data_IF_131112673201
#
_entry.id   IF_131112673201
#
_cell.length_a   1.000
_cell.length_b   1.000
_cell.length_c   1.000
_cell.angle_alpha   90.00
_cell.angle_beta   90.00
_cell.angle_gamma   90.00
#
_symmetry.space_group_name_H-M   'P 1'
#
loop_
_entity.id
_entity.type
_entity.pdbx_description
1 polymer ?
#
# COMPACT_ATOMS: atom_id res chain seq x y z
N UNK A 1 -13.56 -10.84 0.22
CA UNK A 1 -12.99 -11.67 0.14
C UNK A 1 -12.67 -12.57 1.18
N UNK A 2 -12.88 -14.08 0.83
CA UNK A 2 -12.86 -15.28 1.59
C UNK A 2 -11.40 -15.71 1.52
N UNK A 3 -11.00 -15.26 2.73
CA UNK A 3 -9.64 -15.39 3.69
C UNK A 3 -9.32 -17.24 4.08
N UNK A 4 -10.01 -17.40 4.34
CA UNK A 4 -10.05 -19.31 4.59
C UNK A 4 -9.49 -19.89 2.99
N UNK A 5 -10.47 -19.63 1.97
CA UNK A 5 -10.17 -20.03 0.41
C UNK A 5 -8.70 -19.35 0.40
N UNK A 6 -8.63 -18.04 0.63
CA UNK A 6 -7.35 -17.85 -0.08
C UNK A 6 -6.13 -18.18 0.33
N UNK A 7 -6.37 -18.36 2.00
CA UNK A 7 -5.11 -19.22 2.38
C UNK A 7 -4.89 -20.42 2.20
N UNK A 8 -5.66 -21.39 0.95
CA UNK A 8 -5.54 -22.64 0.77
C UNK A 8 -4.86 -22.71 -0.20
N UNK A 9 -5.44 -21.61 -1.20
CA UNK A 9 -4.92 -21.30 -3.10
C UNK A 9 -3.53 -20.52 -2.28
N UNK A 10 -2.87 -19.81 -1.44
CA UNK A 10 -1.80 -19.14 -1.64
C UNK A 10 -0.91 -20.14 -0.80
N UNK A 11 -1.34 -21.15 -0.23
CA UNK A 11 -0.28 -22.72 -0.22
C UNK A 11 0.02 -23.46 -1.06
N UNK A 12 -1.48 -23.51 -1.55
CA UNK A 12 -0.83 -24.52 -3.43
C UNK A 12 0.04 -23.90 -3.96
N UNK A 13 -0.09 -22.62 -3.92
CA UNK A 13 0.88 -21.57 -5.19
C UNK A 13 2.41 -21.67 -4.29
N UNK A 14 2.57 -21.45 -2.50
CA UNK A 14 3.77 -21.57 -2.37
C UNK A 14 4.52 -23.47 -2.53
N UNK A 15 3.66 -24.16 -3.00
CA UNK A 15 4.07 -25.34 -2.66
C UNK A 15 4.55 -25.93 -4.22
N UNK A 16 4.14 -25.09 -5.25
CA UNK A 16 4.06 -25.27 -6.68
C UNK A 16 3.92 -26.71 -7.25
N UNK A 17 4.64 -27.02 -8.10
CA UNK A 17 4.34 -28.04 -8.77
C UNK A 17 4.56 -29.51 -7.75
N UNK A 18 5.28 -29.14 -6.66
CA UNK A 18 5.49 -30.07 -5.34
C UNK A 18 4.48 -30.64 -5.26
N UNK A 19 4.48 -32.58 -5.30
CA UNK A 19 3.49 -33.35 -4.67
C UNK A 19 3.64 -32.41 -3.19
N UNK A 20 2.43 -32.90 -2.37
CA UNK A 20 2.06 -32.37 -1.02
C UNK A 20 2.51 -33.03 0.37
N UNK A 21 3.06 -34.78 -0.30
CA UNK A 21 3.76 -35.54 0.57
C UNK A 21 5.52 -34.25 0.49
N UNK A 22 5.84 -34.72 -1.34
CA UNK A 22 7.19 -34.06 -1.25
C UNK A 22 7.81 -32.68 -0.77
N UNK A 23 6.76 -32.02 -0.12
CA UNK A 23 6.72 -30.50 0.18
C UNK A 23 6.66 -30.60 1.37
N UNK A 24 5.69 -31.24 2.30
CA UNK A 24 5.85 -31.79 4.13
C UNK A 24 7.63 -32.15 4.14
N UNK A 25 7.79 -33.30 3.56
CA UNK A 25 8.86 -33.28 3.72
C UNK A 25 10.11 -32.62 3.91
N UNK A 26 9.92 -31.69 2.38
CA UNK A 26 10.98 -30.64 2.52
C UNK A 26 11.14 -29.61 3.35
N UNK A 27 9.81 -29.73 4.29
CA UNK A 27 9.45 -28.87 5.48
C UNK A 27 10.07 -29.43 6.56
N UNK A 28 10.17 -31.05 6.64
CA UNK A 28 10.83 -31.05 7.86
C UNK A 28 10.28 -32.42 8.20
N UNK A 29 8.55 -32.12 7.85
CA UNK A 29 7.40 -33.22 9.06
C UNK A 29 7.59 -34.49 8.28
N UNK A 30 7.30 -35.37 9.32
CA UNK A 30 7.22 -36.85 9.07
C UNK A 30 5.73 -36.92 8.38
N UNK A 31 4.76 -36.27 8.26
CA UNK A 31 3.16 -36.47 8.39
C UNK A 31 2.87 -35.44 7.25
N UNK A 32 1.96 -35.53 6.04
CA UNK A 32 1.36 -34.88 4.62
C UNK A 32 0.44 -33.67 5.88
N UNK A 33 1.07 -33.02 6.11
CA UNK A 33 0.81 -31.67 7.01
C UNK A 33 -0.02 -30.22 5.58
N UNK A 34 0.65 -30.44 4.03
CA UNK A 34 0.15 -29.85 3.20
C UNK A 34 -0.98 -30.48 2.82
N UNK A 35 -1.85 -31.29 2.49
CA UNK A 35 -2.98 -31.97 2.53
C UNK A 35 -3.90 -31.12 3.77
N UNK A 36 -3.65 -31.12 5.14
CA UNK A 36 -4.18 -30.59 6.03
C UNK A 36 -4.73 -29.12 5.84
N UNK A 37 -3.49 -28.47 5.59
CA UNK A 37 -3.32 -27.00 5.32
C UNK A 37 -4.26 -26.81 3.60
N UNK A 38 -3.73 -27.08 2.87
CA UNK A 38 -4.45 -27.16 1.48
C UNK A 38 -6.13 -27.70 1.63
N UNK A 39 -6.27 -27.87 2.34
CA UNK A 39 -8.17 -28.45 2.11
C UNK A 39 -8.92 -28.01 2.95
N UNK A 40 -8.20 -26.86 4.16
CA UNK A 40 -8.90 -26.38 4.98
C UNK A 40 -9.20 -27.20 6.33
N UNK A 41 -8.79 -28.35 6.09
CA UNK A 41 -9.06 -28.95 8.09
C UNK A 41 -8.24 -28.55 9.03
N UNK A 42 -6.69 -27.79 8.36
CA UNK A 42 -6.55 -27.02 9.83
C UNK A 42 -5.58 -26.01 8.79
N UNK A 43 -5.78 -24.73 9.49
CA UNK A 43 -4.90 -23.45 9.36
C UNK A 43 -3.27 -23.51 9.89
N UNK A 44 -2.35 -23.39 9.14
CA UNK A 44 -1.40 -23.08 9.80
C UNK A 44 -0.94 -22.05 10.82
N UNK A 45 -0.35 -21.75 11.67
CA UNK A 45 0.09 -21.04 12.22
C UNK A 45 1.41 -19.48 10.90
N UNK A 46 0.83 -18.37 11.14
CA UNK A 46 1.76 -17.38 10.17
C UNK A 46 3.14 -17.57 10.33
N UNK A 47 3.80 -17.69 11.71
CA UNK A 47 5.31 -18.19 11.83
C UNK A 47 5.64 -19.42 10.90
N UNK A 48 4.81 -19.92 11.00
CA UNK A 48 5.05 -21.60 9.92
C UNK A 48 5.09 -21.60 8.71
N UNK A 49 4.34 -20.58 8.24
CA UNK A 49 4.14 -20.46 6.92
C UNK A 49 5.33 -19.54 6.30
N UNK A 50 6.01 -18.72 6.81
CA UNK A 50 6.81 -17.73 6.81
C UNK A 50 8.48 -18.68 6.58
N UNK A 51 8.18 -19.64 7.56
CA UNK A 51 9.45 -20.99 7.48
C UNK A 51 9.38 -21.62 6.33
N UNK A 52 8.38 -21.54 6.12
CA UNK A 52 8.12 -23.03 4.92
C UNK A 52 8.38 -21.87 3.64
N UNK A 53 7.72 -20.83 3.63
CA UNK A 53 8.29 -19.58 2.66
C UNK A 53 10.05 -19.60 2.55
N UNK A 54 10.65 -19.47 3.44
CA UNK A 54 12.37 -19.57 3.74
C UNK A 54 12.46 -21.02 3.34
N UNK A 55 12.45 -21.63 3.25
CA UNK A 55 12.76 -23.27 3.66
C UNK A 55 12.67 -23.59 1.94
N UNK A 56 12.18 -23.03 1.11
CA UNK A 56 11.87 -22.91 -0.36
C UNK A 56 13.04 -21.98 -1.14
N UNK A 57 13.63 -20.76 0.01
CA UNK A 57 14.28 -20.16 -0.53
C UNK A 57 13.70 -18.56 -1.11
N UNK A 58 12.43 -18.15 -0.78
CA UNK A 58 12.14 -17.18 -0.75
C UNK A 58 12.43 -16.46 0.55
N UNK A 59 12.66 -14.76 -0.22
CA UNK A 59 13.46 -13.71 0.72
C UNK A 59 12.41 -13.23 1.65
N UNK A 60 11.74 -13.92 2.89
CA UNK A 60 10.94 -13.41 4.05
C UNK A 60 11.29 -12.32 4.23
N UNK A 61 12.69 -12.30 5.05
CA UNK A 61 12.94 -10.52 5.18
C UNK A 61 12.51 -8.94 4.14
N UNK A 62 13.25 -9.55 3.44
CA UNK A 62 13.07 -8.49 2.20
C UNK A 62 11.66 -8.34 1.65
N UNK A 63 10.63 -9.62 1.79
CA UNK A 63 8.96 -9.01 1.20
C UNK A 63 8.89 -8.18 2.07
N UNK A 64 8.61 -8.20 3.39
CA UNK A 64 8.21 -7.13 4.72
C UNK A 64 9.12 -6.14 4.42
N UNK A 65 10.07 -5.76 3.67
CA UNK A 65 10.82 -4.66 4.02
C UNK A 65 10.73 -3.77 2.57
N UNK A 66 10.34 -4.81 1.31
CA UNK A 66 9.96 -4.09 0.34
C UNK A 66 7.97 -3.69 0.86
N UNK A 67 7.59 -4.25 1.48
CA UNK A 67 6.09 -3.83 2.15
C UNK A 67 6.24 -2.52 2.85
N UNK A 68 6.91 -2.25 3.38
CA UNK A 68 7.74 -1.30 4.67
C UNK A 68 8.13 0.01 3.74
N UNK A 69 8.51 -0.25 2.72
CA UNK A 69 9.34 0.72 2.11
C UNK A 69 9.01 2.07 2.12
N UNK A 70 9.62 3.25 2.26
CA UNK A 70 10.89 3.53 2.34
C UNK A 70 11.90 3.09 3.41
N UNK A 71 11.30 2.91 4.73
CA UNK A 71 11.73 2.42 5.83
C UNK A 71 11.16 1.40 6.84
N UNK A 72 11.34 -0.07 6.77
CA UNK A 72 10.75 -1.18 7.77
C UNK A 72 11.13 -0.29 9.30
N UNK A 73 9.97 -0.82 10.30
CA UNK A 73 9.92 -0.50 11.56
C UNK A 73 11.56 -1.20 12.23
N UNK A 74 12.44 -0.17 12.61
CA UNK A 74 13.58 -0.78 13.66
C UNK A 74 13.19 -2.22 13.89
N UNK A 75 12.32 -2.12 14.60
CA UNK A 75 12.40 -3.19 16.14
C UNK A 75 11.94 -4.77 14.89
N UNK A 76 11.78 -4.89 13.84
CA UNK A 76 11.85 -5.93 12.90
C UNK A 76 13.03 -6.49 12.69
N UNK A 77 14.40 -5.60 12.97
CA UNK A 77 15.87 -6.27 12.88
C UNK A 77 16.00 -7.12 13.92
N UNK A 78 15.57 -6.88 15.21
CA UNK A 78 15.30 -7.43 16.60
C UNK A 78 15.05 -8.84 16.22
N UNK A 79 14.06 -9.61 15.72
CA UNK A 79 13.60 -11.05 14.81
C UNK A 79 14.17 -11.42 14.03
N UNK A 80 14.14 -13.01 14.44
CA UNK A 80 13.63 -13.80 13.32
C UNK A 80 12.80 -13.31 12.25
N UNK A 81 12.77 -13.39 10.80
CA UNK A 81 11.78 -13.29 9.94
C UNK A 81 11.14 -14.34 10.20
N UNK A 82 11.06 -15.78 10.28
CA UNK A 82 10.39 -16.71 10.85
C UNK A 82 9.65 -17.21 12.19
N UNK A 83 9.50 -15.93 12.80
CA UNK A 83 9.80 -16.35 14.70
C UNK A 83 7.74 -15.41 14.42
N UNK A 84 7.17 -16.21 15.40
CA UNK A 84 5.89 -15.83 16.21
C UNK A 84 6.55 -14.42 16.33
N UNK A 85 7.30 -13.82 16.90
CA UNK A 85 7.69 -12.29 17.87
C UNK A 85 7.94 -11.29 16.70
N UNK A 86 8.40 -12.20 15.52
CA UNK A 86 8.75 -11.19 14.49
C UNK A 86 6.99 -10.99 13.51
N UNK A 87 6.26 -11.95 13.89
CA UNK A 87 5.12 -11.62 13.29
C UNK A 87 4.01 -10.68 14.19
N UNK A 88 4.37 -10.39 15.27
CA UNK A 88 3.17 -9.65 16.03
C UNK A 88 4.04 -8.24 15.99
N UNK A 89 5.67 -8.38 15.97
CA UNK A 89 5.93 -7.37 15.11
C UNK A 89 5.71 -6.22 13.82
N UNK A 90 5.39 -7.19 13.07
CA UNK A 90 5.18 -6.94 12.03
C UNK A 90 3.16 -6.21 12.17
N UNK A 91 2.84 -7.09 12.85
CA UNK A 91 1.13 -6.69 12.53
C UNK A 91 1.30 -5.33 14.02
N UNK A 92 1.78 -5.24 14.35
CA UNK A 92 2.13 -3.29 14.94
C UNK A 92 2.65 -2.63 14.39
N UNK A 93 3.47 -2.92 13.51
CA UNK A 93 3.98 -1.55 12.64
C UNK A 93 2.50 -1.22 11.51
N UNK A 94 1.73 -2.61 10.96
CA UNK A 94 0.52 -2.33 9.88
C UNK A 94 -0.41 -1.59 10.86
N UNK A 95 -0.60 -1.87 12.01
CA UNK A 95 -1.23 -0.98 12.82
C UNK A 95 -1.63 0.38 12.76
N UNK A 96 -0.42 0.93 12.76
CA UNK A 96 0.11 2.39 12.80
C UNK A 96 -1.51 3.39 13.37
N UNK A 97 -2.45 4.30 12.68
CA UNK A 97 -3.17 4.23 13.89
C UNK A 97 -4.60 3.81 13.92
N UNK A 98 -4.66 2.75 13.76
CA UNK A 98 -6.13 1.74 14.03
C UNK A 98 -6.03 1.55 15.03
N UNK A 99 -7.87 1.69 16.16
CA UNK A 99 -7.74 1.74 17.01
C UNK A 99 -8.09 0.19 16.92
N UNK A 100 -7.73 -0.31 18.59
CA UNK A 100 -7.69 -2.12 18.82
C UNK A 100 -9.10 -1.85 18.42
N UNK A 101 -10.00 -1.13 18.88
CA UNK A 101 -11.23 -1.57 18.63
C UNK A 101 -11.99 -1.67 17.25
N UNK A 102 -11.35 -0.56 16.50
CA UNK A 102 -11.58 -0.35 15.24
C UNK A 102 -11.68 -1.94 14.40
N UNK A 103 -10.27 -2.36 14.69
CA UNK A 103 -9.63 -3.54 14.24
C UNK A 103 -10.56 -4.92 14.69
N UNK A 104 -10.81 -4.76 15.99
CA UNK A 104 -11.76 -6.09 16.24
C UNK A 104 -13.09 -5.87 15.83
N UNK A 105 -13.90 -4.63 15.57
CA UNK A 105 -14.78 -4.38 14.78
C UNK A 105 -14.96 -5.15 13.62
N UNK A 106 -13.79 -5.18 12.85
CA UNK A 106 -13.97 -4.93 11.43
C UNK A 106 -13.27 -6.54 10.97
N UNK A 107 -12.47 -7.23 12.17
CA UNK A 107 -12.24 -8.91 11.92
C UNK A 107 -13.67 -9.93 12.64
N UNK A 108 -14.38 -9.28 13.09
CA UNK A 108 -15.01 -9.47 14.38
C UNK A 108 -14.27 -10.62 15.12
N UNK A 109 -13.66 -9.69 15.85
CA UNK A 109 -12.92 -10.22 16.92
C UNK A 109 -13.22 -9.54 18.21
N UNK A 110 -13.20 -9.95 19.52
CA UNK A 110 -13.11 -9.02 20.72
C UNK A 110 -11.86 -7.91 20.79
N UNK A 111 -11.40 -7.13 21.60
CA UNK A 111 -10.39 -6.27 21.72
C UNK A 111 -9.00 -6.84 22.29
N UNK A 112 -9.37 -8.09 23.39
CA UNK A 112 -8.64 -8.49 24.36
C UNK A 112 -7.87 -9.10 23.15
N UNK A 113 -8.67 -9.92 22.31
CA UNK A 113 -8.06 -10.83 21.55
C UNK A 113 -6.67 -10.38 20.37
N UNK A 114 -7.44 -9.13 19.73
CA UNK A 114 -6.76 -8.70 19.20
C UNK A 114 -5.50 -7.87 20.04
N UNK A 115 -5.77 -7.60 20.72
CA UNK A 115 -4.39 -6.74 22.26
C UNK A 115 -3.56 -8.26 22.10
N UNK A 116 -4.02 -9.41 22.47
CA UNK A 116 -2.93 -10.17 22.28
C UNK A 116 -2.32 -11.04 21.35
N UNK A 117 -2.95 -11.22 20.11
CA UNK A 117 -2.26 -11.05 18.96
C UNK A 117 -1.43 -10.16 18.60
N UNK A 118 -1.51 -8.77 18.64
CA UNK A 118 -0.58 -7.94 18.71
C UNK A 118 0.87 -7.69 19.58
N UNK A 119 0.14 -8.38 21.18
CA UNK A 119 1.81 -8.32 21.94
C UNK A 119 2.33 -9.66 21.61
N UNK A 120 2.18 -10.37 20.36
CA UNK A 120 2.73 -11.68 20.58
C UNK A 120 2.81 -12.82 21.60
N UNK A 121 1.16 -12.72 22.79
CA UNK A 121 0.90 -13.56 23.47
C UNK A 121 0.18 -14.60 22.89
N UNK A 122 -0.62 -14.39 21.40
CA UNK A 122 -1.42 -15.60 20.55
C UNK A 122 -0.35 -15.42 19.24
N UNK A 123 -0.09 -16.25 18.95
CA UNK A 123 0.04 -16.55 17.10
C UNK A 123 -1.18 -16.52 16.69
N UNK A 124 -1.09 -15.92 15.48
CA UNK A 124 -2.26 -16.05 15.09
C UNK A 124 -2.13 -16.90 13.28
N UNK A 125 -3.36 -17.53 12.96
CA UNK A 125 -3.04 -18.59 11.74
C UNK A 125 -3.03 -17.49 10.55
N UNK A 126 -3.06 -18.27 9.73
CA UNK A 126 -2.97 -17.42 8.49
C UNK A 126 -3.84 -16.86 7.86
N UNK A 127 -5.27 -17.51 7.69
CA UNK A 127 -6.27 -16.98 7.03
C UNK A 127 -6.67 -15.77 8.13
N UNK A 128 -6.63 -16.01 9.33
CA UNK A 128 -6.66 -14.36 10.38
C UNK A 128 -5.55 -13.68 10.30
N UNK A 129 -4.14 -14.02 10.15
CA UNK A 129 -3.31 -12.76 9.09
C UNK A 129 -3.46 -12.26 8.46
N UNK A 130 -4.19 -12.35 7.36
CA UNK A 130 -4.77 -11.89 6.08
C UNK A 130 -5.80 -10.88 6.23
N UNK A 131 -6.99 -11.76 7.03
CA UNK A 131 -8.33 -10.83 7.54
C UNK A 131 -7.32 -9.59 7.86
N UNK A 132 -6.46 -9.77 9.24
CA UNK A 132 -5.73 -8.42 10.05
C UNK A 132 -5.07 -7.44 8.89
N UNK A 133 -4.07 -8.37 8.21
CA UNK A 133 -3.01 -7.44 7.40
C UNK A 133 -4.02 -6.63 6.47
N UNK A 134 -5.20 -7.19 5.46
CA UNK A 134 -6.29 -6.33 4.65
C UNK A 134 -6.89 -5.19 5.40
N UNK A 135 -7.51 -5.72 7.01
CA UNK A 135 -8.15 -4.60 7.15
C UNK A 135 -7.83 -3.57 8.17
N UNK A 136 -6.00 -3.68 7.90
CA UNK A 136 -5.42 -2.39 8.27
C UNK A 136 -4.88 -1.87 7.57
N UNK A 137 -4.28 -1.94 6.57
CA UNK A 137 -3.83 -1.85 5.12
C UNK A 137 -4.42 -1.57 3.88
N UNK A 138 -5.15 -2.87 3.71
CA UNK A 138 -5.78 -2.71 2.42
C UNK A 138 -4.70 -3.08 1.18
N UNK A 139 -3.62 -3.58 1.35
CA UNK A 139 -2.29 -3.98 0.83
C UNK A 139 -1.98 -5.59 1.26
N UNK A 140 -2.92 -6.13 0.90
CA UNK A 140 -2.61 -7.91 1.36
C UNK A 140 -2.44 -8.47 0.28
N UNK A 141 -3.32 -8.20 -0.80
CA UNK A 141 -2.60 -8.71 -2.47
C UNK A 141 -0.87 -8.59 -2.67
N UNK A 142 -0.61 -7.01 -2.22
CA UNK A 142 0.49 -6.61 -2.48
C UNK A 142 1.48 -7.31 -1.64
N UNK A 143 1.09 -7.30 -0.25
CA UNK A 143 2.38 -8.46 0.61
C UNK A 143 2.61 -10.27 0.25
N UNK A 144 1.18 -10.35 -0.28
CA UNK A 144 1.19 -11.83 -0.72
C UNK A 144 1.81 -11.71 -2.32
N UNK A 145 1.76 -11.12 -3.50
CA UNK A 145 2.92 -11.00 -4.51
C UNK A 145 4.43 -11.30 -4.63
N UNK A 146 5.09 -10.88 -3.13
CA UNK A 146 6.00 -10.92 -3.23
C UNK A 146 6.16 -12.55 -2.54
N UNK A 147 5.55 -13.56 -2.33
CA UNK A 147 5.77 -14.46 -2.42
C UNK A 147 5.17 -15.83 -3.58
N UNK A 148 4.22 -15.30 -3.91
CA UNK A 148 3.43 -16.27 -4.91
C UNK A 148 3.13 -15.49 -6.25
N UNK A 149 3.03 -15.54 -7.48
CA UNK A 149 2.31 -15.23 -8.24
C UNK A 149 0.73 -14.81 -8.23
N UNK A 150 0.01 -13.86 -7.43
CA UNK A 150 -1.27 -13.43 -7.12
C UNK A 150 -2.52 -13.32 -8.49
N UNK A 151 -1.95 -13.44 -9.85
CA UNK A 151 -3.15 -13.82 -10.87
C UNK A 151 -3.45 -14.69 -11.12
N UNK A 152 -2.62 -15.89 -10.23
CA UNK A 152 -2.74 -17.63 -10.50
C UNK A 152 -4.01 -17.99 -9.37
N UNK A 153 -4.24 -17.17 -8.46
CA UNK A 153 -5.16 -17.50 -7.36
C UNK A 153 -6.49 -16.90 -7.47
N UNK A 154 -7.29 -17.78 -7.65
CA UNK A 154 -8.91 -17.44 -8.13
C UNK A 154 -9.79 -16.56 -7.24
N UNK A 155 -8.89 -16.96 -5.66
CA UNK A 155 -9.83 -15.67 -4.90
C UNK A 155 -9.44 -14.39 -5.16
N UNK A 156 -8.44 -14.07 -5.39
CA UNK A 156 -7.88 -13.22 -5.35
C UNK A 156 -7.63 -12.32 -6.91
N UNK A 157 -7.82 -13.11 -8.18
CA UNK A 157 -7.41 -12.60 -9.62
C UNK A 157 -8.56 -11.33 -10.25
N UNK A 158 -10.08 -11.13 -9.81
CA UNK A 158 -10.34 -10.36 -9.82
C UNK A 158 -9.68 -9.46 -8.87
N UNK A 159 -9.88 -9.35 -7.99
CA UNK A 159 -9.19 -8.06 -7.02
C UNK A 159 -7.84 -7.45 -7.85
N UNK A 160 -7.33 -9.01 -8.03
CA UNK A 160 -5.49 -8.06 -8.36
C UNK A 160 -5.90 -7.38 -9.56
N UNK A 161 -6.42 -7.93 -10.50
CA UNK A 161 -6.74 -7.39 -12.12
C UNK A 161 -7.27 -6.10 -11.64
N UNK A 162 -8.20 -5.49 -10.77
CA UNK A 162 -8.74 -4.52 -10.15
C UNK A 162 -7.48 -3.67 -9.65
N UNK A 163 -6.73 -3.77 -8.94
CA UNK A 163 -5.73 -3.07 -8.87
C UNK A 163 -4.63 -2.66 -9.24
N UNK A 164 -3.98 -3.92 -10.30
CA UNK A 164 -2.92 -3.98 -10.99
C UNK A 164 -3.64 -2.46 -12.67
N UNK A 165 -5.47 -2.68 -12.71
CA UNK A 165 -5.66 -1.39 -13.75
C UNK A 165 -5.69 -0.58 -13.30
N UNK A 166 -5.68 -0.03 -11.98
CA UNK A 166 -5.31 1.15 -11.32
C UNK A 166 -3.75 1.33 -11.33
N UNK A 167 -2.87 0.50 -11.41
CA UNK A 167 -1.27 1.19 -11.42
C UNK A 167 -1.20 1.34 -12.64
N UNK A 168 -1.90 1.03 -13.81
CA UNK A 168 -1.07 1.16 -15.11
C UNK A 168 -1.65 2.57 -15.82
N UNK A 169 -2.67 3.13 -15.54
CA UNK A 169 -3.40 4.52 -15.84
C UNK A 169 -1.93 5.45 -15.18
N UNK A 170 -1.67 5.27 -13.85
CA UNK A 170 -0.72 6.40 -12.68
C UNK A 170 0.89 6.10 -13.19
N UNK A 171 1.40 4.87 -13.68
CA UNK A 171 2.24 4.95 -13.90
C UNK A 171 2.83 5.22 -15.46
N UNK A 172 1.45 5.95 -16.80
CA UNK A 172 1.64 6.00 -17.97
C UNK A 172 1.01 7.63 -17.86
N UNK A 173 -0.03 8.34 -16.90
CA UNK A 173 -0.33 9.25 -17.01
C UNK A 173 -0.17 10.15 -15.59
N UNK A 174 0.44 10.83 -15.18
CA UNK A 174 1.03 11.38 -13.79
C UNK A 174 -0.78 12.39 -13.58
N UNK A 175 -1.24 12.55 -14.57
CA UNK A 175 -2.69 13.51 -14.10
C UNK A 175 -3.64 12.38 -13.87
N UNK A 176 -3.60 11.31 -13.91
CA UNK A 176 -4.55 10.44 -13.33
C UNK A 176 -5.08 10.87 -11.69
N UNK A 177 -4.10 10.93 -10.97
CA UNK A 177 -4.36 10.57 -9.67
C UNK A 177 -4.55 12.59 -9.44
N UNK A 178 -4.78 13.51 -10.29
CA UNK A 178 -5.08 14.78 -10.00
C UNK A 178 -6.41 14.71 -10.41
N UNK A 179 -6.75 14.46 -11.64
CA UNK A 179 -7.79 14.61 -12.49
C UNK A 179 -9.13 13.78 -11.71
N UNK A 180 -8.59 13.06 -11.20
CA UNK A 180 -9.71 11.54 -10.23
C UNK A 180 -10.02 12.82 -9.00
N UNK A 181 -9.08 13.45 -8.35
CA UNK A 181 -9.66 14.01 -7.39
C UNK A 181 -10.46 15.45 -7.74
N UNK A 182 -10.54 16.16 -8.93
CA UNK A 182 -11.38 16.79 -9.31
C UNK A 182 -13.31 16.67 -9.61
N UNK A 183 -13.10 15.27 -9.80
CA UNK A 183 -14.28 14.18 -9.80
C UNK A 183 -15.16 14.02 -8.34
N UNK A 184 -14.28 14.38 -7.08
CA UNK A 184 -15.12 14.37 -5.80
C UNK A 184 -15.09 15.64 -5.40
N UNK A 185 -15.27 16.55 -6.44
CA UNK A 185 -15.27 18.07 -6.00
C UNK A 185 -16.98 18.40 -5.85
N UNK A 186 -17.69 18.62 -4.95
CA UNK A 186 -19.12 19.38 -4.92
C UNK A 186 -19.36 20.30 -5.93
N UNK A 187 -18.61 21.56 -6.21
CA UNK A 187 -18.66 22.48 -7.49
C UNK A 187 -19.01 21.33 -8.95
N UNK A 188 -17.94 20.21 -8.96
CA UNK A 188 -18.64 19.10 -9.98
C UNK A 188 -19.63 18.85 -9.86
N UNK A 189 -19.92 18.26 -8.71
CA UNK A 189 -21.04 17.38 -8.44
C UNK A 189 -23.11 18.16 -8.48
N UNK A 190 -22.32 19.51 -8.68
CA UNK A 190 -23.45 20.51 -8.92
C UNK A 190 -23.57 20.81 -10.17
N UNK A 191 -22.88 20.38 -10.93
CA UNK A 191 -22.86 20.77 -12.47
C UNK A 191 -24.34 19.69 -13.04
N UNK A 192 -24.66 20.34 -14.57
CA UNK A 192 -26.35 19.79 -15.06
C UNK A 192 -25.89 18.50 -15.48
N UNK A 193 -24.54 18.64 -15.86
CA UNK A 193 -23.55 17.46 -16.64
C UNK A 193 -22.47 17.68 -16.75
N UNK A 194 -21.37 16.77 -16.73
CA UNK A 194 -20.09 17.08 -17.13
C UNK A 194 -19.48 17.89 -18.20
N UNK A 195 -18.93 18.69 -18.47
CA UNK A 195 -18.75 19.85 -19.09
C UNK A 195 -17.07 19.70 -19.63
N UNK A 196 -16.71 19.16 -20.29
CA UNK A 196 -15.20 19.21 -21.24
C UNK A 196 -14.69 20.04 -20.90
N UNK A 197 -13.07 19.98 -20.65
CA UNK A 197 -12.04 20.93 -20.50
C UNK A 197 -12.72 21.35 -18.84
N UNK A 198 -13.67 21.60 -18.26
CA UNK A 198 -13.71 21.83 -17.25
C UNK A 198 -12.56 21.79 -15.83
N UNK A 199 -12.08 20.11 -16.04
CA UNK A 199 -10.89 19.67 -15.05
C UNK A 199 -9.46 20.68 -15.57
N UNK A 200 -9.68 20.91 -17.11
CA UNK A 200 -8.49 21.17 -18.02
C UNK A 200 -8.19 22.31 -17.40
N UNK A 201 -9.02 23.58 -17.40
CA UNK A 201 -8.96 25.11 -17.57
C UNK A 201 -8.67 25.16 -15.78
N UNK A 202 -9.16 24.37 -14.57
CA UNK A 202 -8.91 24.47 -13.40
C UNK A 202 -7.36 23.83 -12.91
N UNK A 203 -6.88 23.10 -13.50
CA UNK A 203 -5.92 22.42 -13.40
C UNK A 203 -4.54 22.91 -14.49
N UNK A 204 -4.60 23.98 -15.12
CA UNK A 204 -3.57 24.35 -16.21
C UNK A 204 -3.31 23.41 -17.41
N UNK A 205 -4.01 22.64 -17.75
CA UNK A 205 -3.81 21.47 -18.61
C UNK A 205 -4.50 21.36 -19.94
N UNK A 206 -4.25 21.36 -21.03
CA UNK A 206 -4.85 21.11 -22.48
C UNK A 206 -6.33 20.01 -22.34
N UNK A 207 -6.81 20.69 -22.67
CA UNK A 207 -8.72 19.28 -23.08
C UNK A 207 -8.22 18.34 -23.23
N UNK A 208 -7.58 17.98 -24.32
CA UNK A 208 -7.25 16.53 -24.72
C UNK A 208 -6.53 15.64 -23.36
N UNK A 209 -5.26 16.47 -22.95
CA UNK A 209 -5.08 15.49 -21.54
C UNK A 209 -5.93 15.49 -20.31
N UNK A 210 -6.73 16.49 -20.46
CA UNK A 210 -7.99 15.93 -19.42
C UNK A 210 -8.96 14.92 -20.33
N UNK A 211 -9.56 14.54 -21.54
CA UNK A 211 -10.05 13.55 -22.30
C UNK A 211 -9.23 12.39 -22.48
N UNK A 212 -8.14 12.33 -22.83
CA UNK A 212 -6.99 11.00 -22.42
C UNK A 212 -7.33 10.69 -21.36
N UNK A 213 -6.77 11.44 -20.12
CA UNK A 213 -6.93 11.12 -18.72
C UNK A 213 -8.41 10.37 -17.90
N UNK A 214 -8.76 10.87 -18.80
CA UNK A 214 -10.85 9.88 -17.95
C UNK A 214 -10.94 8.98 -18.78
N UNK A 215 -10.34 9.07 -19.80
CA UNK A 215 -10.47 7.57 -20.72
C UNK A 215 -9.44 6.57 -20.44
N UNK A 216 -8.35 6.77 -20.00
CA UNK A 216 -7.46 6.01 -19.36
C UNK A 216 -7.91 5.56 -17.74
N UNK A 217 -8.45 6.44 -16.80
CA UNK A 217 -9.51 5.89 -15.60
C UNK A 217 -10.75 5.24 -15.93
N UNK A 218 -11.30 5.44 -17.35
CA UNK A 218 -12.46 4.64 -17.10
C UNK A 218 -12.39 3.05 -17.82
N UNK A 219 -10.72 2.90 -18.75
CA UNK A 219 -10.33 1.74 -18.83
C UNK A 219 -9.99 1.03 -18.03
N UNK A 220 -9.18 1.86 -16.69
CA UNK A 220 -8.88 0.76 -15.98
C UNK A 220 -10.23 0.89 -14.49
N UNK A 221 -11.36 1.25 -15.02
CA UNK A 221 -12.38 1.14 -14.37
C UNK A 221 -12.43 2.10 -12.59
N UNK A 222 -11.22 3.00 -12.93
CA UNK A 222 -11.21 3.89 -11.59
C UNK A 222 -12.65 5.22 -11.49
N UNK A 223 -13.41 5.44 -12.72
CA UNK A 223 -14.26 6.08 -12.67
C UNK A 223 -14.96 5.25 -13.97
N UNK A 224 -16.56 5.93 -13.84
CA UNK A 224 -17.65 5.33 -14.83
C UNK A 224 -18.44 6.11 -14.95
N UNK A 225 -18.93 6.30 -16.17
CA UNK A 225 -19.65 7.36 -16.88
C UNK A 225 -21.48 7.33 -16.06
N UNK A 226 -21.97 7.74 -15.58
CA UNK A 226 -23.29 7.31 -14.95
C UNK A 226 -24.64 8.09 -16.02
N UNK A 227 -24.31 8.17 -17.27
CA UNK A 227 -25.29 8.75 -18.18
C UNK A 227 -25.21 10.66 -18.21
N UNK A 228 -24.44 11.25 -17.13
CA UNK A 228 -24.06 12.69 -16.85
C UNK A 228 -22.98 13.13 -16.74
N UNK A 229 -22.30 12.63 -15.64
CA UNK A 229 -20.92 12.42 -14.85
C UNK A 229 -20.24 11.41 -14.87
N UNK A 230 -18.58 11.78 -14.96
CA UNK A 230 -17.67 10.77 -14.27
C UNK A 230 -18.16 10.15 -12.86
N UNK A 231 -18.22 9.12 -12.59
CA UNK A 231 -17.87 9.02 -10.93
C UNK A 231 -17.13 7.84 -10.45
N UNK A 232 -16.35 8.52 -9.74
CA UNK A 232 -15.05 7.42 -9.02
C UNK A 232 -16.07 6.26 -8.46
N UNK A 233 -15.70 5.18 -8.81
CA UNK A 233 -15.45 3.70 -7.66
C UNK A 233 -14.85 3.61 -6.59
N UNK A 234 -16.08 4.14 -5.34
CA UNK A 234 -15.44 4.47 -4.37
C UNK A 234 -14.30 4.08 -3.09
N UNK A 235 -13.29 2.67 -4.50
CA UNK A 235 -12.53 2.38 -3.09
C UNK A 235 -11.07 2.42 -3.70
N UNK A 236 -10.57 3.23 -4.49
CA UNK A 236 -9.18 3.22 -5.30
C UNK A 236 -8.59 4.42 -4.64
N UNK A 237 -7.37 4.19 -4.02
CA UNK A 237 -6.15 5.35 -3.87
C UNK A 237 -4.89 4.62 -4.20
N UNK A 238 -4.57 5.32 -5.06
CA UNK A 238 -3.43 4.84 -5.93
C UNK A 238 -2.11 4.61 -4.91
N UNK A 239 -1.57 3.46 -4.59
CA UNK A 239 -0.47 3.47 -3.32
C UNK A 239 1.00 3.35 -4.41
N UNK A 240 1.72 4.35 -4.59
CA UNK A 240 2.72 4.01 -5.69
C UNK A 240 3.98 3.65 -4.48
N UNK A 241 4.27 3.15 -3.17
CA UNK A 241 5.29 2.83 -2.46
C UNK A 241 5.75 1.32 -2.92
N UNK A 242 5.30 0.85 -3.46
CA UNK A 242 5.46 -0.19 -3.89
C UNK A 242 6.46 -0.72 -5.64
N UNK A 243 5.99 0.67 -6.11
CA UNK A 243 6.71 1.29 -7.10
C UNK A 243 7.71 2.47 -7.31
N UNK A 244 8.75 2.20 -6.40
CA UNK A 244 9.91 3.53 -6.81
C UNK A 244 10.21 4.23 -7.62
N UNK A 245 10.35 3.30 -9.17
CA UNK A 245 9.80 4.31 -10.11
C UNK A 245 9.02 4.93 -10.35
N UNK A 246 7.95 4.33 -10.62
CA UNK A 246 6.56 5.11 -10.06
C UNK A 246 6.38 6.54 -9.55
N UNK A 247 6.87 6.19 -8.22
CA UNK A 247 7.12 6.99 -7.20
C UNK A 247 8.08 8.24 -7.18
N UNK A 248 9.00 8.17 -8.20
CA UNK A 248 9.88 9.28 -8.68
C UNK A 248 9.38 9.85 -10.02
N UNK A 249 9.05 9.06 -10.80
CA UNK A 249 8.21 9.76 -11.78
C UNK A 249 7.16 10.60 -11.46
N UNK A 250 6.74 10.06 -10.31
CA UNK A 250 5.23 11.19 -10.39
C UNK A 250 6.07 12.50 -9.32
N UNK A 251 6.82 11.99 -8.58
CA UNK A 251 7.53 13.48 -7.26
C UNK A 251 8.12 14.58 -8.71
N UNK A 252 8.57 13.63 -9.76
CA UNK A 252 9.44 14.54 -10.61
C UNK A 252 8.48 15.37 -10.97
N UNK A 253 7.21 14.60 -11.67
CA UNK A 253 6.06 15.57 -12.55
C UNK A 253 5.78 16.82 -11.48
N UNK A 254 5.13 16.20 -10.29
CA UNK A 254 4.73 17.37 -9.18
C UNK A 254 5.80 18.26 -9.06
N UNK A 255 7.48 18.56 -8.88
CA UNK A 255 8.21 18.76 -8.70
C UNK A 255 8.39 20.08 -10.12
N UNK A 256 8.14 19.67 -10.71
CA UNK A 256 8.35 20.42 -11.91
C UNK A 256 6.78 21.42 -12.32
N UNK A 257 6.22 21.40 -11.85
CA UNK A 257 4.16 21.88 -11.85
C UNK A 257 5.37 22.55 -10.58
N UNK A 258 5.36 22.60 -9.29
CA UNK A 258 5.68 23.05 -8.09
C UNK A 258 6.56 24.26 -8.60
N UNK A 259 7.41 24.21 -9.39
CA UNK A 259 8.91 25.01 -10.22
C UNK A 259 8.35 26.20 -11.14
N UNK A 260 7.62 25.46 -12.01
CA UNK A 260 6.67 26.40 -13.01
C UNK A 260 5.80 27.54 -12.11
N UNK A 261 5.23 27.14 -11.21
CA UNK A 261 4.11 28.06 -10.13
C UNK A 261 4.93 29.05 -9.42
N UNK A 262 6.24 28.63 -8.96
CA UNK A 262 7.09 29.36 -8.26
C UNK A 262 7.35 30.59 -8.85
N UNK A 263 7.66 29.94 -10.20
CA UNK A 263 8.86 31.22 -11.33
C UNK A 263 7.20 31.85 -11.97
N UNK A 264 5.88 31.77 -11.65
CA UNK A 264 4.76 33.12 -12.53
C UNK A 264 4.58 33.28 -11.13
N UNK A 265 4.92 33.32 -9.65
CA UNK A 265 3.91 33.57 -8.74
C UNK A 265 2.89 33.20 -8.32
N UNK A 266 2.74 32.11 -8.71
CA UNK A 266 1.21 31.62 -8.72
C UNK A 266 1.20 31.24 -7.22
N UNK A 267 -0.62 31.08 -7.24
CA UNK A 267 -0.90 30.69 -5.48
C UNK A 267 -0.38 29.55 -5.05
N UNK A 268 0.25 29.62 -3.85
CA UNK A 268 0.38 28.23 -3.34
C UNK A 268 1.57 29.14 -1.65
N UNK A 269 1.65 27.67 -0.62
CA UNK A 269 2.70 28.49 0.25
C UNK A 269 4.07 27.78 -0.15
N UNK A 270 5.00 28.50 -0.29
CA UNK A 270 6.60 27.82 -1.44
C UNK A 270 7.54 28.22 0.12
N UNK A 271 8.02 27.60 0.56
CA UNK A 271 9.24 27.90 1.83
C UNK A 271 10.51 27.03 1.78
N UNK A 272 11.41 27.65 1.98
CA UNK A 272 12.66 26.41 1.68
C UNK A 272 13.70 26.77 2.87
N UNK A 273 14.31 25.87 3.15
CA UNK A 273 15.02 26.37 4.86
C UNK A 273 16.30 25.05 4.23
N UNK A 274 17.42 26.17 4.54
CA UNK A 274 19.31 25.12 4.63
C UNK A 274 19.52 25.45 5.89
N UNK A 275 20.08 24.47 6.27
CA UNK A 275 20.63 24.21 7.95
C UNK A 275 21.75 23.06 7.76
N UNK A 276 22.82 23.25 8.80
CA UNK A 276 23.51 22.24 9.13
C UNK A 276 23.04 21.62 10.42
N UNK A 277 23.19 20.51 9.91
CA UNK A 277 22.48 19.18 11.30
C UNK A 277 23.59 17.76 11.37
N UNK A 278 23.06 17.01 12.43
CA UNK A 278 24.04 15.93 12.70
C UNK A 278 23.11 14.87 12.33
N UNK A 279 23.22 13.81 12.37
CA UNK A 279 22.96 12.51 11.60
C UNK A 279 21.73 11.78 12.69
N UNK A 280 21.94 12.26 13.66
CA UNK A 280 21.11 11.87 15.10
C UNK A 280 19.53 13.09 14.54
N UNK A 281 20.20 14.17 14.09
CA UNK A 281 19.06 15.39 14.03
C UNK A 281 18.48 15.06 13.00
N UNK A 282 19.08 14.33 11.60
CA UNK A 282 18.53 14.01 10.37
C UNK A 282 17.56 13.07 10.35
N UNK A 283 17.99 11.92 11.21
CA UNK A 283 16.95 11.06 11.79
C UNK A 283 15.53 11.37 12.23
N UNK A 284 15.76 12.20 12.86
CA UNK A 284 14.81 12.92 14.01
C UNK A 284 13.43 13.54 13.06
N UNK A 285 14.63 14.17 12.10
CA UNK A 285 13.88 15.17 10.73
C UNK A 285 13.25 13.82 10.17
N UNK A 286 13.80 13.09 10.03
CA UNK A 286 13.08 12.06 9.18
C UNK A 286 11.80 11.41 9.59
N UNK A 287 11.56 11.33 10.72
CA UNK A 287 10.79 10.92 11.53
C UNK A 287 9.57 11.99 11.72
N UNK A 288 9.65 12.98 12.19
CA UNK A 288 9.04 13.92 11.88
C UNK A 288 8.39 14.58 10.09
N UNK A 289 8.90 14.42 9.30
CA UNK A 289 8.23 14.13 7.70
C UNK A 289 7.57 13.39 7.72
N UNK A 290 7.51 12.00 8.17
CA UNK A 290 6.97 10.70 8.10
C UNK A 290 5.49 10.82 9.02
N UNK A 291 5.78 11.69 9.64
CA UNK A 291 5.08 11.88 10.96
C UNK A 291 4.02 12.94 10.15
N UNK A 292 4.51 14.09 9.85
CA UNK A 292 3.51 15.21 8.63
C UNK A 292 2.44 14.47 7.58
N UNK A 293 3.05 13.73 6.89
CA UNK A 293 2.22 13.30 5.88
C UNK A 293 0.94 12.19 6.41
N UNK A 294 1.36 11.74 8.06
CA UNK A 294 0.48 10.82 8.44
C UNK A 294 -0.88 11.77 8.92
N UNK A 295 -0.47 13.19 9.65
CA UNK A 295 -1.05 13.80 10.18
C UNK A 295 -2.16 14.04 9.17
N UNK A 296 -1.88 14.83 8.14
CA UNK A 296 -2.08 15.73 6.76
C UNK A 296 -3.03 14.63 6.39
N UNK A 297 -2.56 12.84 6.25
CA UNK A 297 -3.42 11.94 5.68
C UNK A 297 -5.19 11.64 6.52
N UNK A 298 -5.02 12.31 7.40
CA UNK A 298 -5.80 12.10 8.85
C UNK A 298 -6.87 13.21 8.84
N UNK A 299 -6.09 14.01 8.89
CA UNK A 299 -6.87 15.68 7.80
C UNK A 299 -7.53 15.37 7.05
N UNK A 300 -7.27 15.20 5.95
CA UNK A 300 -7.77 14.71 4.56
C UNK A 300 -8.98 14.02 4.58
N UNK A 301 -8.69 12.78 5.07
CA UNK A 301 -9.55 11.64 5.60
C UNK A 301 -10.69 12.01 6.33
N UNK A 302 -10.33 12.89 7.24
CA UNK A 302 -11.57 13.49 8.19
C UNK A 302 -12.26 14.98 7.20
N UNK A 303 -12.12 15.43 6.31
CA UNK A 303 -12.65 16.22 5.41
C UNK A 303 -13.98 16.16 5.07
N UNK A 304 -14.93 16.97 5.82
CA UNK A 304 -16.68 16.48 5.36
C UNK A 304 -16.76 16.61 3.75
N UNK A 305 -15.74 17.45 3.18
CA UNK A 305 -16.28 17.49 1.36
C UNK A 305 -15.00 18.12 0.93
N UNK A 306 -14.85 17.59 -0.40
CA UNK A 306 -14.01 18.15 -1.31
C UNK A 306 -14.33 19.31 -1.96
N UNK A 307 -13.46 20.53 -1.57
CA UNK A 307 -13.75 21.65 -2.47
C UNK A 307 -12.51 22.33 -3.26
N UNK A 308 -11.48 21.74 -2.96
CA UNK A 308 -10.30 21.74 -3.77
C UNK A 308 -9.70 20.95 -4.21
N UNK A 309 -8.65 20.83 -4.92
CA UNK A 309 -7.15 19.87 -4.96
C UNK A 309 -6.47 20.43 -4.83
N UNK A 310 -5.55 19.80 -3.73
CA UNK A 310 -4.01 20.40 -3.43
C UNK A 310 -2.91 18.95 -3.43
N UNK A 311 -1.74 19.64 -4.09
CA UNK A 311 -0.62 18.63 -4.23
C UNK A 311 -0.12 18.85 -3.01
N UNK A 312 0.97 18.18 -2.06
CA UNK A 312 1.74 18.67 -1.14
C UNK A 312 2.89 18.00 -1.23
N UNK A 313 4.46 18.85 -1.89
CA UNK A 313 5.59 18.17 -2.23
C UNK A 313 6.79 18.44 -1.11
N UNK A 314 7.07 17.87 0.10
CA UNK A 314 7.93 18.13 0.72
C UNK A 314 9.41 17.40 0.29
N UNK A 315 10.50 18.01 0.36
CA UNK A 315 11.91 17.39 -0.24
C UNK A 315 12.47 18.01 0.65
N UNK A 316 13.41 17.00 1.13
CA UNK A 316 14.80 16.87 1.95
C UNK A 316 15.32 16.17 1.48
N UNK A 317 16.89 16.42 1.40
CA UNK A 317 18.03 15.89 0.56
C UNK A 317 19.09 16.46 1.43
N UNK A 318 20.14 15.21 1.41
CA UNK A 318 21.71 16.19 1.93
C UNK A 318 21.93 16.95 0.55
N UNK A 319 22.87 18.20 0.48
CA UNK A 319 23.75 18.64 -0.35
C UNK A 319 24.92 18.49 -0.51
N UNK A 320 25.45 17.62 0.39
CA UNK A 320 26.83 17.45 0.62
C UNK A 320 26.93 15.54 0.85
N UNK A 321 27.95 15.57 0.32
CA UNK A 321 28.22 13.51 0.34
C UNK A 321 28.11 13.00 2.11
N UNK A 322 28.33 13.99 2.71
CA UNK A 322 28.26 13.29 4.69
C UNK A 322 29.31 12.84 4.80
N UNK A 323 29.64 12.46 6.19
CA UNK A 323 30.94 11.60 6.54
C UNK A 323 30.27 10.12 6.35
N UNK A 324 30.33 9.44 4.82
CA UNK A 324 30.09 7.92 4.58
C UNK A 324 31.31 7.59 4.90
N UNK A 325 31.00 6.28 6.18
CA UNK A 325 31.50 5.28 6.40
C UNK A 325 31.60 4.86 4.67
N UNK A 326 33.53 5.02 4.36
CA UNK A 326 33.64 3.77 2.97
C UNK A 326 34.10 3.12 4.02
N UNK A 327 32.88 2.02 4.20
CA UNK A 327 33.31 0.28 4.50
C UNK A 327 33.11 -0.57 3.61
N UNK A 328 33.52 -0.91 2.18
CA UNK A 328 33.78 -1.93 1.59
C UNK A 328 32.42 -2.38 0.49
#
# INVERSE_FOLDING_TARGET
MDYQQLSQEFLRALRGARSQTAFSRRLGYSTNVAYGWESGRRAPNTSEVLRAAARIRLDVAGAFERFFHPRPPPELSDYEATSPAYVAAVLRAMRGTNSMQSIADRVGLSRPAVSRILSGKTEVRLPLFFQLVDSMTRRLLDLMSDFVDVSQLPAAGEEWQRIEAVRHPASQNPLSDAVSRFLELDEYAAQAGHIPGWIAERMGISQEDEERTLQDLELAGIIRWDGSHWRLEKQRSIDTTRNPELGRRMLEYWTERSRARIASAGDGRFSYLVFGCDDATLTAINDLRLRFYREMRALVAAAPTASRVMVATVHLYPLDVGTGDTNT
#
